data_IF_672798808704
#
_entry.id   IF_672798808704
#
_cell.length_a   1.000
_cell.length_b   1.000
_cell.length_c   1.000
_cell.angle_alpha   90.00
_cell.angle_beta   90.00
_cell.angle_gamma   90.00
#
_symmetry.space_group_name_H-M   'P 1'
#
loop_
_entity.id
_entity.type
_entity.pdbx_description
1 polymer ?
#
# COMPACT_ATOMS: atom_id res chain seq x y z
N UNK A 1 -14.45 -23.10 59.18
CA UNK A 1 -14.35 -21.89 59.29
C UNK A 1 -14.92 -21.35 58.58
N UNK A 2 -15.74 -20.51 58.46
CA UNK A 2 -16.43 -20.05 57.11
C UNK A 2 -15.90 -18.68 56.87
N UNK A 3 -15.24 -18.79 55.89
CA UNK A 3 -14.80 -17.34 54.88
C UNK A 3 -16.24 -16.54 54.78
N UNK A 4 -16.11 -15.64 55.93
CA UNK A 4 -17.32 -14.20 55.72
C UNK A 4 -17.93 -13.49 54.45
N UNK A 5 -18.48 -13.59 53.29
CA UNK A 5 -18.74 -13.30 52.47
C UNK A 5 -18.33 -11.65 52.43
N UNK A 6 -18.09 -10.74 53.66
CA UNK A 6 -17.53 -9.55 53.50
C UNK A 6 -16.60 -9.01 53.33
N UNK A 7 -15.17 -9.37 52.26
CA UNK A 7 -14.58 -9.34 51.39
C UNK A 7 -14.19 -8.97 50.32
N UNK A 8 -15.55 -8.87 49.27
CA UNK A 8 -15.74 -8.74 48.16
C UNK A 8 -16.31 -7.31 47.35
N UNK A 9 -16.87 -6.58 48.67
CA UNK A 9 -17.28 -5.17 48.45
C UNK A 9 -15.88 -4.17 47.96
N UNK A 10 -15.25 -4.73 48.57
CA UNK A 10 -13.84 -3.43 48.14
C UNK A 10 -12.98 -3.74 46.79
N UNK A 11 -12.59 -5.01 46.86
CA UNK A 11 -12.26 -5.33 45.25
C UNK A 11 -12.82 -4.61 43.72
N UNK A 12 -14.14 -4.46 43.94
CA UNK A 12 -14.65 -4.29 42.66
C UNK A 12 -14.44 -2.89 42.49
N UNK A 13 -14.59 -1.82 43.50
CA UNK A 13 -14.09 -0.46 43.10
C UNK A 13 -12.68 -0.40 42.66
N UNK A 14 -11.81 -1.26 42.70
CA UNK A 14 -10.63 -0.91 42.54
C UNK A 14 -10.55 -1.54 40.69
N UNK A 15 -10.67 -2.39 40.56
CA UNK A 15 -10.75 -3.35 39.61
C UNK A 15 -11.67 -2.30 38.13
N UNK A 16 -13.06 -1.60 38.66
CA UNK A 16 -13.00 -0.45 38.02
C UNK A 16 -12.53 0.91 37.56
N UNK A 17 -11.53 0.83 38.21
CA UNK A 17 -10.33 2.02 37.84
C UNK A 17 -9.29 1.60 37.15
N UNK A 18 -9.36 0.22 37.05
CA UNK A 18 -8.14 -0.54 36.06
C UNK A 18 -8.93 -0.81 34.54
N UNK A 19 -9.76 -0.89 34.96
CA UNK A 19 -10.72 -0.93 33.42
C UNK A 19 -11.39 -0.17 32.69
N UNK A 20 -11.24 0.85 32.97
CA UNK A 20 -10.72 1.59 31.86
C UNK A 20 -9.88 1.83 31.15
N UNK A 21 -9.64 1.28 29.62
CA UNK A 21 -8.76 1.25 29.24
C UNK A 21 -8.16 3.12 29.11
N UNK A 22 -7.72 3.68 28.95
CA UNK A 22 -6.74 5.26 28.68
C UNK A 22 -7.09 5.11 27.46
N UNK A 23 -8.28 5.04 26.91
CA UNK A 23 -8.18 5.94 25.68
C UNK A 23 -8.22 7.34 25.97
N UNK A 24 -7.42 7.65 25.92
CA UNK A 24 -6.70 9.41 25.74
C UNK A 24 -8.18 9.91 25.32
N UNK A 25 -9.09 10.38 25.97
CA UNK A 25 -10.05 11.49 25.65
C UNK A 25 -9.28 12.60 24.54
N UNK A 26 -10.02 12.70 23.34
CA UNK A 26 -9.74 13.37 22.60
C UNK A 26 -9.48 15.32 22.89
N UNK A 27 -8.71 15.51 22.80
CA UNK A 27 -8.86 16.85 23.83
C UNK A 27 -9.06 18.15 22.52
N UNK A 28 -10.16 18.69 23.68
CA UNK A 28 -11.17 19.66 22.64
C UNK A 28 -10.74 20.83 23.17
N UNK A 29 -10.44 22.35 21.86
CA UNK A 29 -10.12 22.99 22.11
C UNK A 29 -10.68 24.32 21.20
N UNK A 30 -11.04 25.51 21.72
CA UNK A 30 -11.49 26.53 21.02
C UNK A 30 -10.44 27.69 20.68
N UNK A 31 -10.58 28.13 19.49
CA UNK A 31 -9.80 29.27 19.05
C UNK A 31 -10.51 30.80 19.16
N UNK A 32 -10.05 31.74 19.08
CA UNK A 32 -10.37 32.88 19.35
C UNK A 32 -11.43 33.28 18.43
N UNK A 33 -11.57 32.98 17.45
CA UNK A 33 -13.08 32.85 16.55
C UNK A 33 -14.11 32.02 16.76
N UNK A 34 -13.80 31.37 18.20
CA UNK A 34 -15.44 30.43 18.05
C UNK A 34 -15.10 28.98 17.76
N UNK A 35 -14.10 28.70 16.56
CA UNK A 35 -14.31 27.40 15.94
C UNK A 35 -13.77 26.83 16.77
N UNK A 36 -13.81 24.93 16.68
CA UNK A 36 -13.96 24.07 17.65
C UNK A 36 -12.89 23.07 17.18
N UNK A 37 -11.63 22.56 17.95
CA UNK A 37 -10.87 21.88 17.24
C UNK A 37 -10.57 20.72 18.05
N UNK A 38 -10.44 19.24 17.55
CA UNK A 38 -9.80 18.00 18.26
C UNK A 38 -8.11 17.96 17.64
N UNK A 39 -7.51 18.09 18.14
CA UNK A 39 -6.02 17.95 18.24
C UNK A 39 -5.21 16.54 19.05
N UNK A 40 -5.06 15.63 17.86
CA UNK A 40 -4.35 14.31 18.66
C UNK A 40 -2.89 14.55 18.12
N UNK A 41 -2.06 14.47 18.99
CA UNK A 41 -0.63 14.54 18.78
C UNK A 41 -0.09 13.11 19.53
N UNK A 42 -0.26 12.52 19.93
CA UNK A 42 -0.11 10.66 20.82
C UNK A 42 -0.50 9.63 19.55
N UNK A 43 -1.61 9.74 18.78
CA UNK A 43 -1.25 8.57 18.05
C UNK A 43 -1.32 9.28 16.43
N UNK A 44 -0.53 8.46 15.62
CA UNK A 44 0.14 8.48 14.65
C UNK A 44 -0.30 8.09 13.12
N UNK A 45 -0.70 8.48 12.38
CA UNK A 45 -1.46 8.24 11.12
C UNK A 45 -1.21 8.96 9.96
N UNK A 46 -1.20 8.12 8.81
CA UNK A 46 -1.33 8.78 7.69
C UNK A 46 -2.47 9.59 7.28
N UNK A 47 -2.38 10.70 6.48
CA UNK A 47 -3.17 11.50 6.12
C UNK A 47 -4.42 11.12 6.09
N UNK A 48 -4.84 10.01 4.84
CA UNK A 48 -6.41 9.15 4.71
C UNK A 48 -6.58 8.77 5.92
N UNK A 49 -6.03 8.18 7.05
CA UNK A 49 -6.24 7.50 7.90
C UNK A 49 -6.80 8.45 8.74
N UNK A 50 -6.33 9.65 9.54
CA UNK A 50 -5.84 10.86 9.89
C UNK A 50 -7.59 11.53 9.58
N UNK A 51 -8.06 11.72 8.00
CA UNK A 51 -9.09 12.11 7.88
C UNK A 51 -10.36 11.33 8.02
N UNK A 52 -10.37 10.18 8.22
CA UNK A 52 -11.32 9.02 8.39
C UNK A 52 -11.10 9.48 9.98
N UNK A 53 -10.59 9.14 10.80
CA UNK A 53 -10.37 9.47 12.19
C UNK A 53 -11.33 11.01 12.74
N UNK A 54 -11.15 11.79 11.58
CA UNK A 54 -12.68 13.13 12.17
C UNK A 54 -13.48 12.76 11.28
N UNK A 55 -13.87 11.89 10.32
CA UNK A 55 -14.55 11.79 9.89
C UNK A 55 -15.97 11.00 10.04
N UNK A 56 -15.52 9.72 11.20
CA UNK A 56 -16.07 9.03 12.10
C UNK A 56 -16.33 9.45 13.34
N UNK A 57 -16.01 10.93 13.52
CA UNK A 57 -16.52 11.83 14.80
C UNK A 57 -17.28 13.05 14.38
N UNK A 58 -17.34 13.11 12.90
CA UNK A 58 -18.82 13.93 12.50
C UNK A 58 -17.78 15.50 11.75
N UNK A 59 -16.79 15.16 11.89
CA UNK A 59 -15.54 16.16 11.96
C UNK A 59 -14.78 16.06 10.43
N UNK A 60 -14.06 16.65 10.41
CA UNK A 60 -13.25 16.96 8.94
C UNK A 60 -11.40 17.31 9.63
N UNK A 61 -10.53 17.12 8.69
CA UNK A 61 -9.70 17.57 9.46
C UNK A 61 -9.23 18.99 8.58
N UNK A 62 -8.84 20.17 9.53
CA UNK A 62 -8.80 21.02 9.83
C UNK A 62 -8.52 22.17 8.48
N UNK A 63 -9.12 22.49 7.49
CA UNK A 63 -9.16 23.36 6.36
C UNK A 63 -8.54 25.12 6.79
N UNK A 64 -7.60 25.73 7.11
CA UNK A 64 -7.32 26.68 6.80
C UNK A 64 -7.30 27.49 5.59
N UNK A 65 -8.25 28.23 5.53
CA UNK A 65 -8.55 28.87 3.84
C UNK A 65 -8.65 30.33 4.15
N UNK A 66 -8.15 31.12 5.11
CA UNK A 66 -8.43 32.32 5.13
C UNK A 66 -7.32 32.45 6.13
N UNK A 67 -6.24 34.13 5.90
CA UNK A 67 -5.41 34.71 6.69
C UNK A 67 -6.14 35.03 8.98
N UNK A 68 -7.22 35.29 8.65
CA UNK A 68 -7.91 35.60 9.83
C UNK A 68 -8.09 33.52 10.79
N UNK A 69 -8.73 32.79 9.91
CA UNK A 69 -8.70 31.51 10.28
C UNK A 69 -7.20 31.21 10.48
N UNK A 70 -6.04 31.45 9.81
CA UNK A 70 -5.04 31.23 9.89
C UNK A 70 -4.46 31.68 11.86
N UNK A 71 -4.63 33.02 11.44
CA UNK A 71 -4.35 33.80 12.55
C UNK A 71 -4.46 33.04 14.04
N UNK A 72 -6.01 32.92 14.25
CA UNK A 72 -6.94 32.24 15.31
C UNK A 72 -6.40 31.12 15.63
N UNK A 73 -6.21 29.98 14.46
CA UNK A 73 -5.51 28.69 15.05
C UNK A 73 -3.86 28.57 14.97
N UNK A 74 -3.17 29.35 14.49
CA UNK A 74 -1.65 29.71 15.34
C UNK A 74 -1.92 30.34 16.82
N UNK A 75 -2.74 31.88 16.75
CA UNK A 75 -2.65 31.84 18.27
C UNK A 75 -3.31 30.99 19.46
N UNK A 76 -3.92 29.81 18.99
CA UNK A 76 -4.92 29.01 19.69
C UNK A 76 -3.42 27.49 20.09
N UNK A 77 -2.87 27.60 18.77
CA UNK A 77 -1.55 26.09 19.15
C UNK A 77 -0.40 26.84 19.97
N UNK A 78 -0.24 27.89 19.77
CA UNK A 78 1.03 28.64 20.55
C UNK A 78 0.67 28.64 22.07
N UNK A 79 -0.82 28.29 22.22
CA UNK A 79 -1.15 28.27 23.90
C UNK A 79 -1.25 26.83 24.64
N UNK A 80 -1.20 25.81 23.19
CA UNK A 80 -0.70 24.33 23.62
C UNK A 80 0.72 23.71 23.37
N UNK A 81 1.26 24.25 22.66
CA UNK A 81 2.46 23.80 21.70
C UNK A 81 4.06 24.49 22.22
N UNK A 82 5.09 24.45 23.03
CA UNK A 82 6.36 25.19 23.16
C UNK A 82 6.97 25.09 21.51
N UNK A 83 6.68 24.24 20.93
CA UNK A 83 7.27 23.60 19.49
C UNK A 83 5.97 23.20 18.79
N UNK A 84 6.13 23.91 17.82
CA UNK A 84 5.24 23.01 16.17
C UNK A 84 5.57 21.48 16.00
N UNK A 85 4.38 20.63 16.52
CA UNK A 85 4.53 19.58 16.09
C UNK A 85 4.08 19.29 14.62
N UNK A 86 4.44 18.25 14.10
CA UNK A 86 3.92 17.76 12.94
C UNK A 86 2.22 17.24 12.96
N UNK A 87 1.54 17.84 12.39
CA UNK A 87 -0.20 17.61 12.41
C UNK A 87 -0.27 17.44 11.14
N UNK A 88 -1.14 16.96 10.76
CA UNK A 88 -2.11 17.00 9.04
C UNK A 88 -3.15 17.69 9.57
N UNK A 89 -3.15 18.43 7.90
CA UNK A 89 -4.56 19.27 7.75
C UNK A 89 -5.00 19.19 6.18
N UNK A 90 -6.46 19.24 6.40
CA UNK A 90 -7.60 18.98 4.98
C UNK A 90 -6.86 19.68 4.18
N UNK A 91 -5.81 19.37 3.82
CA UNK A 91 -5.39 20.51 2.04
C UNK A 91 -4.53 19.18 1.77
N UNK A 92 -4.61 18.98 0.33
CA UNK A 92 -3.97 18.03 -0.42
C UNK A 92 -3.84 19.16 -2.12
N UNK A 93 -3.44 18.38 -2.63
CA UNK A 93 -2.96 19.01 -4.68
C UNK A 93 -3.84 18.32 -5.16
N UNK A 94 -4.67 17.58 -5.15
CA UNK A 94 -5.24 16.63 -5.72
C UNK A 94 -5.05 14.96 -5.93
N UNK A 95 -3.62 14.79 -5.11
CA UNK A 95 -3.18 13.96 -5.29
C UNK A 95 -2.55 13.57 -6.38
N UNK A 96 -2.29 15.05 -7.13
CA UNK A 96 -1.81 15.28 -8.46
C UNK A 96 -0.12 14.70 -8.45
N UNK A 97 0.48 13.61 -9.44
CA UNK A 97 1.69 13.15 -9.67
C UNK A 97 2.67 13.81 -10.53
N UNK A 98 1.29 15.27 -11.37
CA UNK A 98 2.25 15.29 -12.24
C UNK A 98 3.08 16.95 -12.22
N UNK A 99 4.29 16.98 -12.81
CA UNK A 99 5.10 17.49 -12.55
C UNK A 99 4.59 18.76 -12.89
N UNK A 100 4.18 19.65 -12.15
CA UNK A 100 3.81 21.39 -11.77
C UNK A 100 4.42 22.27 -11.11
N UNK A 101 5.33 23.03 -11.92
CA UNK A 101 5.76 24.09 -10.48
C UNK A 101 5.11 24.92 -9.60
N UNK A 102 3.89 25.23 -10.42
CA UNK A 102 2.67 25.54 -9.17
C UNK A 102 1.66 24.78 -9.25
N UNK A 103 1.77 24.19 -8.35
CA UNK A 103 0.54 23.10 -7.88
C UNK A 103 -0.52 23.87 -7.02
N UNK A 104 -1.71 23.40 -7.55
CA UNK A 104 -3.12 23.83 -6.88
C UNK A 104 -3.46 23.57 -5.50
N UNK A 105 -3.69 23.66 -4.25
CA UNK A 105 -3.80 22.87 -3.27
C UNK A 105 -5.48 23.32 -2.86
N UNK A 106 -6.44 22.19 -2.39
CA UNK A 106 -7.64 22.09 -2.79
C UNK A 106 -8.24 21.58 -0.73
N UNK A 107 -9.39 22.19 -0.55
CA UNK A 107 -9.74 21.91 0.78
C UNK A 107 -10.76 19.96 0.71
N UNK A 108 -10.11 19.44 1.87
CA UNK A 108 -10.65 17.76 1.69
C UNK A 108 -12.65 18.48 2.10
N UNK A 109 -13.10 19.12 2.10
CA UNK A 109 -14.46 19.31 2.63
C UNK A 109 -15.04 19.13 1.65
N UNK A 110 -14.99 20.46 0.55
CA UNK A 110 -15.88 20.62 -0.76
C UNK A 110 -14.85 20.81 -1.90
N UNK A 111 -13.47 20.73 -2.26
CA UNK A 111 -12.97 20.23 -3.36
C UNK A 111 -12.75 21.61 -3.72
N UNK A 112 -12.79 22.89 -2.97
CA UNK A 112 -12.59 24.28 -3.11
C UNK A 112 -11.09 24.36 -3.41
N UNK A 113 -10.32 24.76 -4.26
CA UNK A 113 -9.51 25.23 -4.34
C UNK A 113 -9.00 26.68 -3.18
N UNK A 114 -7.73 26.33 -2.66
CA UNK A 114 -7.17 27.33 -1.39
C UNK A 114 -6.33 28.54 -2.39
N UNK A 115 -7.16 29.90 -1.96
CA UNK A 115 -6.00 31.41 -2.25
C UNK A 115 -5.33 31.73 -1.26
N UNK A 116 -5.62 31.15 -0.14
CA UNK A 116 -4.68 31.36 1.49
C UNK A 116 -3.75 30.68 1.23
N UNK A 117 -2.43 30.34 1.69
CA UNK A 117 -1.20 29.63 2.44
C UNK A 117 -1.23 30.71 3.42
N UNK A 118 -0.16 29.25 4.32
CA UNK A 118 0.78 29.47 5.16
C UNK A 118 1.65 28.84 5.48
N UNK A 119 2.66 28.71 3.93
CA UNK A 119 3.80 27.64 3.84
C UNK A 119 4.97 28.04 4.26
N UNK A 120 5.76 27.55 5.00
CA UNK A 120 7.20 27.35 5.16
C UNK A 120 7.73 28.00 4.19
N UNK A 121 9.22 28.61 4.43
CA UNK A 121 9.90 29.21 3.50
C UNK A 121 10.75 28.36 2.93
N UNK A 122 10.35 27.79 1.50
CA UNK A 122 10.81 26.91 0.88
C UNK A 122 9.52 25.93 -0.03
N UNK A 123 8.36 25.90 0.77
CA UNK A 123 7.66 25.24 0.60
C UNK A 123 6.18 25.78 -0.16
N UNK A 124 5.46 25.00 -1.30
CA UNK A 124 5.60 23.25 -1.22
C UNK A 124 6.63 23.21 -2.51
N UNK A 125 7.73 22.32 -2.12
CA UNK A 125 8.90 21.97 -3.01
C UNK A 125 9.00 20.76 -3.26
N UNK A 126 7.54 19.86 -3.05
CA UNK A 126 7.38 18.56 -3.97
C UNK A 126 8.23 17.29 -3.82
N UNK A 127 8.84 16.99 -2.66
CA UNK A 127 9.78 16.55 -2.28
C UNK A 127 9.44 14.76 -2.84
N UNK A 128 10.62 14.39 -3.38
CA UNK A 128 10.78 13.19 -4.94
C UNK A 128 9.55 13.26 -5.90
N UNK A 129 8.41 14.30 -5.66
CA UNK A 129 7.25 13.97 -6.21
C UNK A 129 6.39 13.10 -5.73
N UNK A 130 6.65 13.17 -4.08
CA UNK A 130 5.30 12.65 -3.13
C UNK A 130 4.88 13.35 -2.48
N UNK A 131 4.88 14.80 -2.63
CA UNK A 131 4.12 15.47 -1.27
C UNK A 131 3.16 15.98 -1.46
N UNK A 132 2.08 15.35 -1.18
CA UNK A 132 0.54 15.76 -2.14
C UNK A 132 -1.04 16.28 -0.62
N UNK A 133 0.37 16.22 0.22
CA UNK A 133 -0.38 16.81 1.42
C UNK A 133 0.02 17.50 2.79
N UNK A 134 -0.76 18.33 3.34
CA UNK A 134 -0.32 19.78 4.39
C UNK A 134 -0.62 19.14 5.56
N UNK A 135 1.02 19.39 5.87
CA UNK A 135 0.95 19.39 7.96
C UNK A 135 1.53 20.65 8.18
N UNK A 136 1.34 21.06 9.58
CA UNK A 136 2.02 21.61 10.07
C UNK A 136 3.56 21.23 10.18
N UNK A 137 4.39 22.47 10.04
CA UNK A 137 6.04 22.00 9.83
C UNK A 137 6.31 22.01 11.15
N UNK A 138 7.02 20.68 11.79
CA UNK A 138 7.84 21.07 13.39
C UNK A 138 8.55 22.13 13.03
N UNK A 139 9.54 22.52 12.13
CA UNK A 139 10.85 23.22 11.91
C UNK A 139 10.60 24.35 11.60
N UNK A 140 9.33 24.49 12.04
CA UNK A 140 8.41 26.17 11.59
C UNK A 140 7.93 26.66 13.02
N UNK A 141 7.25 28.09 12.75
CA UNK A 141 6.04 28.95 13.46
C UNK A 141 5.09 28.36 12.98
N UNK A 142 4.62 26.98 13.10
CA UNK A 142 3.43 26.70 13.09
C UNK A 142 2.74 27.05 11.56
N UNK A 143 3.89 27.12 10.70
CA UNK A 143 4.05 26.99 9.26
C UNK A 143 3.40 25.59 8.19
N UNK A 144 3.72 25.72 7.13
CA UNK A 144 2.96 24.31 6.56
C UNK A 144 3.92 23.54 5.42
N UNK A 145 4.15 22.84 5.76
CA UNK A 145 4.48 21.94 4.31
C UNK A 145 3.82 20.76 3.90
N UNK A 146 4.42 20.50 2.55
CA UNK A 146 3.29 19.25 1.80
C UNK A 146 4.54 18.35 2.33
N UNK A 147 3.68 17.03 2.86
CA UNK A 147 4.33 16.11 2.80
C UNK A 147 3.91 14.75 2.55
N UNK A 148 4.69 13.87 2.10
CA UNK A 148 4.17 12.58 1.64
C UNK A 148 2.81 11.95 2.83
N UNK A 149 1.51 11.81 2.28
CA UNK A 149 0.44 11.00 2.59
C UNK A 149 0.74 9.87 3.47
N UNK A 150 1.79 9.08 3.16
CA UNK A 150 2.29 8.25 3.66
C UNK A 150 2.51 7.98 5.16
N UNK A 151 3.06 9.35 5.58
CA UNK A 151 3.86 9.73 6.78
C UNK A 151 3.13 9.74 8.01
N UNK A 152 3.52 9.12 9.04
CA UNK A 152 2.60 9.06 10.38
C UNK A 152 2.97 10.04 11.60
N UNK A 153 1.88 11.36 11.40
CA UNK A 153 1.69 12.76 11.97
C UNK A 153 0.57 12.18 12.89
N UNK A 154 0.77 13.12 13.88
CA UNK A 154 -0.84 13.44 14.20
C UNK A 154 -1.70 14.77 13.57
N UNK A 155 -3.33 14.84 14.02
CA UNK A 155 -3.93 15.64 13.17
C UNK A 155 -4.90 16.49 13.60
N UNK A 156 -5.69 17.36 13.19
CA UNK A 156 -6.25 18.42 13.93
C UNK A 156 -7.76 18.17 12.95
N UNK A 157 -8.60 17.93 13.61
CA UNK A 157 -9.55 17.98 13.00
C UNK A 157 -10.44 19.57 13.23
N UNK A 158 -11.32 19.83 12.90
CA UNK A 158 -12.09 21.00 12.80
C UNK A 158 -13.69 20.64 12.74
N UNK A 159 -14.83 21.19 13.96
CA UNK A 159 -15.74 20.98 14.07
C UNK A 159 -16.29 21.73 12.49
N UNK A 160 -17.69 21.17 11.79
CA UNK A 160 -18.05 21.75 10.75
C UNK A 160 -19.07 22.95 11.79
N UNK A 161 -18.64 24.54 11.14
CA UNK A 161 -19.68 25.39 11.79
C UNK A 161 -20.80 25.43 11.12
N UNK A 162 -22.30 24.93 12.09
CA UNK A 162 -23.84 25.04 11.31
C UNK A 162 -23.75 26.11 10.94
N UNK A 163 -23.62 26.25 9.54
CA UNK A 163 -24.93 27.02 9.08
C UNK A 163 -26.01 26.36 8.86
N UNK A 164 -26.99 26.83 9.98
CA UNK A 164 -28.52 26.78 9.77
C UNK A 164 -29.49 27.23 8.50
N UNK A 165 -29.10 26.58 7.11
CA UNK A 165 -29.87 26.09 6.48
C UNK A 165 -28.65 24.90 5.30
N UNK A 166 -29.07 23.88 5.43
CA UNK A 166 -29.45 22.49 4.41
C UNK A 166 -29.48 21.74 5.34
N UNK A 167 -30.47 20.93 5.43
CA UNK A 167 -30.91 19.75 6.36
C UNK A 167 -30.52 18.85 4.74
N UNK A 168 -29.36 18.47 4.40
CA UNK A 168 -28.99 17.87 3.45
C UNK A 168 -28.57 16.16 4.21
N UNK A 169 -29.68 15.48 4.58
CA UNK A 169 -29.33 13.98 4.63
C UNK A 169 -28.81 13.22 3.50
N UNK A 170 -27.22 13.57 3.81
CA UNK A 170 -26.48 12.51 2.95
C UNK A 170 -26.18 11.32 3.92
N UNK A 171 -27.30 10.81 4.62
CA UNK A 171 -26.81 9.28 5.10
C UNK A 171 -26.97 7.95 4.02
N UNK A 172 -27.90 8.34 2.86
CA UNK A 172 -28.03 7.44 2.16
C UNK A 172 -26.63 7.48 1.12
N UNK A 173 -26.25 8.34 0.43
CA UNK A 173 -25.39 8.85 0.03
C UNK A 173 -23.74 8.17 0.66
N UNK A 174 -23.48 8.31 1.83
CA UNK A 174 -22.66 7.73 2.51
C UNK A 174 -22.76 6.02 2.46
N UNK A 175 -24.01 5.75 2.58
CA UNK A 175 -23.75 4.34 2.77
C UNK A 175 -23.71 3.77 1.47
N UNK A 176 -24.33 4.80 0.84
CA UNK A 176 -23.72 4.20 -1.01
C UNK A 176 -21.86 4.01 -1.24
N UNK A 177 -21.64 5.23 -1.04
CA UNK A 177 -20.01 5.01 -1.05
C UNK A 177 -19.50 4.17 -0.45
N UNK A 178 -19.65 4.21 0.57
CA UNK A 178 -19.03 3.02 1.87
C UNK A 178 -19.28 1.70 1.17
N UNK A 179 -20.55 1.51 0.77
CA UNK A 179 -20.70 -0.41 0.00
C UNK A 179 -19.99 -0.28 -0.96
N UNK A 180 -19.79 0.56 -1.89
CA UNK A 180 -19.04 0.58 -3.23
C UNK A 180 -17.69 0.49 -2.71
N UNK A 181 -17.05 1.42 -2.09
CA UNK A 181 -16.02 1.04 -1.23
C UNK A 181 -15.53 0.08 -0.35
N UNK A 182 -16.25 -0.83 0.00
CA UNK A 182 -16.00 -1.83 0.48
C UNK A 182 -16.32 -2.91 -0.31
N UNK A 183 -16.95 -3.25 -1.41
CA UNK A 183 -16.97 -4.29 -2.06
C UNK A 183 -15.21 -3.95 -2.99
N UNK A 184 -15.38 -2.71 -3.23
CA UNK A 184 -13.86 -2.75 -4.14
C UNK A 184 -13.09 -2.85 -3.18
N UNK A 185 -12.65 -3.52 -2.14
CA UNK A 185 -11.77 -3.79 -1.03
C UNK A 185 -11.91 -5.20 -1.24
N UNK A 186 -13.00 -5.79 -1.15
CA UNK A 186 -12.90 -7.20 -1.25
C UNK A 186 -12.55 -7.57 -2.63
N UNK A 187 -12.66 -6.81 -3.76
CA UNK A 187 -12.17 -7.16 -5.47
C UNK A 187 -10.92 -7.39 -5.02
N UNK A 188 -9.83 -6.10 -4.66
CA UNK A 188 -8.68 -5.71 -4.44
C UNK A 188 -7.87 -7.53 -4.10
N UNK A 189 -8.99 -7.79 -2.52
CA UNK A 189 -7.86 -8.92 -1.90
C UNK A 189 -8.46 -10.18 -2.81
N UNK A 190 -9.23 -10.29 -3.49
CA UNK A 190 -9.55 -11.62 -4.46
C UNK A 190 -8.61 -11.30 -5.28
N UNK A 191 -8.41 -9.77 -6.28
CA UNK A 191 -7.32 -9.97 -7.35
C UNK A 191 -5.85 -10.30 -6.75
N UNK A 192 -5.70 -9.32 -5.93
CA UNK A 192 -4.35 -10.07 -5.46
C UNK A 192 -3.72 -11.68 -5.17
N UNK A 193 -4.82 -12.02 -4.04
CA UNK A 193 -4.97 -13.57 -4.16
C UNK A 193 -4.94 -14.43 -5.45
N UNK A 194 -5.55 -14.08 -6.16
CA UNK A 194 -5.51 -14.85 -7.88
C UNK A 194 -4.53 -14.52 -8.50
N UNK A 195 -3.88 -13.33 -8.36
CA UNK A 195 -2.46 -13.02 -8.90
C UNK A 195 -0.98 -14.22 -8.41
N UNK A 196 -1.40 -13.68 -6.62
CA UNK A 196 0.03 -14.80 -6.21
C UNK A 196 0.06 -15.74 -6.81
N UNK A 197 -1.73 -16.32 -6.44
CA UNK A 197 -1.28 -18.14 -7.18
C UNK A 197 -0.82 -18.61 -8.31
N UNK A 198 -1.64 -17.63 -9.16
CA UNK A 198 -0.77 -17.69 -10.63
C UNK A 198 0.75 -17.61 -10.58
N UNK A 199 1.35 -16.08 -10.14
CA UNK A 199 2.97 -16.53 -10.21
C UNK A 199 3.52 -17.97 -9.49
N UNK A 200 2.58 -18.01 -8.40
CA UNK A 200 3.60 -19.74 -7.79
C UNK A 200 3.33 -20.93 -8.42
N UNK A 201 2.07 -20.80 -9.27
CA UNK A 201 1.62 -21.87 -9.93
C UNK A 201 2.96 -21.71 -11.58
N UNK A 202 3.55 -21.07 -11.60
CA UNK A 202 4.42 -20.55 -13.08
C UNK A 202 6.06 -20.91 -12.33
N UNK A 203 6.14 -20.40 -11.16
CA UNK A 203 7.04 -20.41 -10.32
C UNK A 203 6.90 -22.32 -9.83
N UNK A 204 6.12 -23.12 -9.66
CA UNK A 204 6.23 -24.49 -9.45
C UNK A 204 6.46 -25.23 -10.79
N UNK A 205 6.11 -24.91 -11.59
CA UNK A 205 6.06 -25.05 -13.23
C UNK A 205 8.00 -25.21 -13.79
N UNK A 206 8.13 -23.74 -13.71
CA UNK A 206 9.47 -23.71 -13.54
C UNK A 206 10.19 -24.83 -13.15
N UNK A 207 10.30 -24.81 -11.60
CA UNK A 207 11.05 -26.08 -10.78
C UNK A 207 11.14 -27.51 -11.16
N UNK A 208 9.64 -28.05 -12.14
CA UNK A 208 9.51 -28.93 -12.22
C UNK A 208 10.20 -29.23 -13.64
N UNK A 209 9.79 -28.17 -15.01
CA UNK A 209 11.01 -28.53 -16.05
C UNK A 209 12.27 -28.39 -16.13
N UNK A 210 12.87 -27.72 -14.26
CA UNK A 210 14.36 -27.74 -14.21
C UNK A 210 14.47 -29.11 -13.95
N UNK A 211 13.74 -29.82 -13.01
CA UNK A 211 13.80 -31.41 -12.54
C UNK A 211 13.80 -32.06 -13.58
N UNK A 212 13.03 -31.70 -14.72
CA UNK A 212 12.95 -33.03 -15.86
C UNK A 212 14.22 -33.06 -16.33
N UNK A 213 14.58 -31.59 -16.64
CA UNK A 213 16.09 -31.69 -17.19
C UNK A 213 17.07 -32.18 -16.71
N UNK A 214 17.25 -32.05 -15.44
CA UNK A 214 18.15 -32.25 -14.70
C UNK A 214 18.09 -33.83 -14.73
N UNK A 215 17.09 -34.43 -14.51
CA UNK A 215 16.48 -36.35 -14.71
C UNK A 215 17.22 -36.48 -16.05
N UNK A 216 16.94 -35.74 -16.69
CA UNK A 216 17.46 -36.18 -18.64
C UNK A 216 18.56 -36.13 -18.99
N UNK A 217 19.12 -35.44 -18.30
CA UNK A 217 20.53 -34.88 -18.46
C UNK A 217 21.26 -35.88 -17.76
N UNK A 218 21.12 -36.86 -16.71
CA UNK A 218 21.60 -37.71 -16.15
C UNK A 218 21.34 -38.71 -16.62
N UNK A 219 20.06 -39.46 -16.94
CA UNK A 219 19.71 -40.77 -17.56
C UNK A 219 20.87 -40.66 -19.29
N UNK A 220 20.67 -39.67 -20.03
CA UNK A 220 21.78 -39.69 -21.20
C UNK A 220 23.08 -39.51 -20.77
N UNK A 221 23.56 -39.36 -19.57
CA UNK A 221 25.33 -39.40 -18.95
C UNK A 221 25.33 -40.87 -18.46
N UNK A 222 24.42 -41.39 -18.05
CA UNK A 222 24.34 -42.85 -17.32
C UNK A 222 24.75 -43.82 -18.55
N UNK A 223 23.76 -43.31 -19.84
CA UNK A 223 23.78 -44.29 -21.13
C UNK A 223 24.84 -44.19 -22.00
N UNK A 224 25.22 -43.01 -21.64
CA UNK A 224 27.18 -42.77 -22.67
C UNK A 224 28.54 -43.28 -21.78
N UNK A 225 27.61 -43.57 -19.90
CA UNK A 225 28.76 -43.99 -19.52
C UNK A 225 28.48 -45.62 -19.92
N UNK A 226 27.35 -46.27 -19.65
CA UNK A 226 27.61 -47.60 -20.06
C UNK A 226 27.74 -48.31 -21.86
N UNK A 227 27.24 -46.86 -22.87
CA UNK A 227 27.95 -47.78 -24.01
C UNK A 227 30.03 -47.34 -24.17
N UNK A 228 30.25 -46.56 -23.07
CA UNK A 228 31.81 -46.77 -23.22
C UNK A 228 32.34 -48.05 -22.69
N UNK A 229 31.57 -48.33 -21.56
CA UNK A 229 31.66 -49.39 -20.72
C UNK A 229 32.12 -51.13 -21.89
N UNK A 230 30.85 -50.91 -22.43
CA UNK A 230 30.32 -51.66 -23.35
C UNK A 230 31.72 -51.81 -24.10
N UNK A 231 32.51 -50.59 -24.95
CA UNK A 231 33.01 -51.15 -26.09
C UNK A 231 34.36 -51.34 -25.04
N UNK A 232 34.98 -50.75 -23.79
CA UNK A 232 35.87 -51.31 -23.07
C UNK A 232 36.15 -52.84 -22.94
N UNK A 233 35.02 -53.40 -22.68
CA UNK A 233 35.24 -54.94 -22.51
C UNK A 233 35.01 -55.83 -23.70
N UNK A 234 34.62 -55.11 -24.97
CA UNK A 234 35.10 -55.95 -25.96
C UNK A 234 36.48 -56.06 -26.39
N UNK A 235 37.28 -54.88 -26.11
CA UNK A 235 38.83 -54.94 -26.72
C UNK A 235 39.99 -54.76 -25.24
N UNK A 236 39.86 -56.33 -24.75
CA UNK A 236 40.82 -56.24 -23.58
C UNK A 236 42.37 -56.30 -24.18
N UNK A 237 43.32 -56.24 -24.81
CA UNK A 237 44.43 -56.71 -25.34
C UNK A 237 45.14 -54.79 -26.32
N UNK A 238 45.98 -53.95 -25.13
CA UNK A 238 46.20 -52.90 -25.70
C UNK A 238 47.31 -52.71 -26.06
N UNK A 239 47.53 -52.01 -27.86
CA UNK A 239 48.38 -51.20 -28.11
C UNK A 239 47.93 -50.57 -29.59
N UNK A 240 47.24 -51.45 -30.36
CA UNK A 240 46.93 -51.14 -31.21
C UNK A 240 45.10 -50.68 -30.93
N UNK A 241 44.38 -50.29 -29.84
CA UNK A 241 43.01 -50.22 -29.66
C UNK A 241 43.11 -48.65 -29.57
N UNK A 242 44.26 -48.01 -29.41
CA UNK A 242 43.86 -46.66 -28.73
C UNK A 242 43.14 -45.78 -30.30
N UNK A 243 43.74 -46.62 -31.09
CA UNK A 243 43.15 -45.50 -32.64
C UNK A 243 41.78 -45.83 -32.76
N UNK A 244 41.35 -47.06 -32.35
CA UNK A 244 40.68 -47.83 -32.93
C UNK A 244 39.03 -47.69 -31.90
N UNK A 245 39.11 -47.40 -30.50
CA UNK A 245 38.17 -46.96 -29.34
C UNK A 245 38.32 -45.66 -29.29
N UNK A 246 38.98 -44.53 -29.50
CA UNK A 246 39.52 -43.43 -29.20
C UNK A 246 37.97 -42.42 -30.36
N UNK A 247 38.02 -43.25 -31.64
CA UNK A 247 36.79 -42.11 -32.21
C UNK A 247 35.13 -42.55 -31.95
N UNK A 248 35.25 -43.97 -31.55
CA UNK A 248 33.99 -44.38 -30.98
C UNK A 248 33.15 -43.28 -29.63
N UNK A 249 34.65 -43.36 -28.85
CA UNK A 249 34.11 -42.43 -27.63
C UNK A 249 33.60 -41.39 -27.87
N UNK A 250 34.76 -40.78 -28.83
CA UNK A 250 34.44 -39.13 -28.87
C UNK A 250 33.19 -39.23 -29.94
N UNK A 251 32.34 -40.26 -30.08
CA UNK A 251 30.93 -39.86 -30.76
C UNK A 251 30.15 -40.09 -30.18
N UNK A 252 30.16 -40.88 -29.00
CA UNK A 252 29.46 -41.07 -27.92
C UNK A 252 29.16 -39.52 -27.12
N UNK A 253 30.13 -39.20 -26.67
CA UNK A 253 30.71 -37.50 -26.39
C UNK A 253 29.88 -36.74 -26.67
N UNK A 254 30.08 -36.82 -27.99
CA UNK A 254 29.54 -36.12 -29.38
C UNK A 254 27.73 -36.18 -29.23
N UNK A 255 27.52 -37.19 -29.10
CA UNK A 255 25.97 -37.39 -28.92
C UNK A 255 25.82 -36.80 -27.62
N UNK A 256 25.80 -37.61 -26.83
CA UNK A 256 25.63 -36.88 -25.71
C UNK A 256 25.44 -35.58 -25.10
N UNK A 257 26.58 -34.66 -25.69
CA UNK A 257 26.78 -33.24 -25.37
C UNK A 257 25.35 -32.61 -25.91
N UNK A 258 25.06 -32.98 -27.80
CA UNK A 258 24.04 -32.47 -28.82
C UNK A 258 23.03 -32.96 -27.79
N UNK A 259 22.48 -34.13 -27.14
CA UNK A 259 21.44 -34.31 -26.83
C UNK A 259 21.13 -33.48 -25.48
N UNK A 260 22.22 -33.42 -24.52
CA UNK A 260 22.20 -32.13 -23.34
C UNK A 260 21.91 -30.97 -23.76
N UNK A 261 22.67 -30.23 -24.60
CA UNK A 261 22.25 -29.09 -25.87
C UNK A 261 21.00 -29.06 -25.93
N UNK A 262 20.25 -29.88 -26.86
CA UNK A 262 18.90 -29.89 -27.04
C UNK A 262 18.14 -29.55 -25.94
N UNK A 263 17.84 -30.57 -25.36
CA UNK A 263 17.41 -30.54 -23.78
C UNK A 263 17.39 -29.03 -22.99
N UNK A 264 18.56 -28.91 -23.20
CA UNK A 264 18.80 -27.43 -22.31
C UNK A 264 17.85 -26.28 -22.90
N UNK A 265 18.05 -26.31 -24.45
CA UNK A 265 17.47 -25.20 -25.05
C UNK A 265 16.17 -25.45 -25.05
N UNK A 266 15.53 -26.45 -25.26
CA UNK A 266 13.71 -26.95 -25.06
C UNK A 266 13.20 -26.37 -23.50
N UNK A 267 13.71 -26.91 -22.54
CA UNK A 267 13.43 -26.50 -21.10
C UNK A 267 13.46 -24.96 -21.31
N UNK A 268 14.45 -24.23 -21.70
CA UNK A 268 14.61 -22.51 -21.56
C UNK A 268 13.45 -21.97 -22.58
N UNK A 269 13.33 -22.60 -23.65
CA UNK A 269 11.98 -21.77 -24.83
C UNK A 269 11.00 -21.80 -23.67
N UNK A 270 10.79 -23.23 -22.87
CA UNK A 270 9.37 -23.72 -22.55
C UNK A 270 9.06 -22.81 -21.17
N UNK A 271 10.13 -22.64 -20.20
CA UNK A 271 10.48 -21.94 -19.33
C UNK A 271 10.07 -20.19 -19.61
N UNK A 272 10.67 -19.57 -20.91
CA UNK A 272 10.32 -18.52 -21.37
C UNK A 272 8.84 -18.04 -21.79
N UNK A 273 8.54 -19.05 -22.65
CA UNK A 273 6.99 -19.23 -22.75
C UNK A 273 6.23 -19.22 -21.76
N UNK A 274 6.46 -20.33 -20.77
CA UNK A 274 5.38 -19.86 -19.30
C UNK A 274 5.77 -18.75 -18.45
N UNK A 275 6.29 -17.99 -18.72
CA UNK A 275 6.80 -16.71 -18.21
C UNK A 275 6.05 -15.65 -18.86
N UNK A 276 6.16 -15.45 -20.02
CA UNK A 276 5.29 -15.06 -21.06
C UNK A 276 3.44 -15.06 -21.16
N UNK A 277 3.44 -16.21 -20.76
CA UNK A 277 1.77 -16.62 -20.92
C UNK A 277 1.43 -16.37 -19.54
N UNK A 278 2.02 -16.60 -18.33
CA UNK A 278 1.73 -15.68 -16.76
C UNK A 278 1.62 -14.00 -17.08
N UNK A 279 3.04 -13.87 -17.51
CA UNK A 279 2.96 -12.09 -18.22
C UNK A 279 1.33 -11.29 -18.56
N UNK A 280 1.35 -12.53 -19.35
CA UNK A 280 -0.36 -11.66 -20.76
C UNK A 280 -1.25 -11.83 -19.58
N UNK A 281 -1.40 -12.66 -18.66
CA UNK A 281 -2.62 -13.42 -17.72
C UNK A 281 -3.01 -11.95 -16.55
N UNK A 282 -1.44 -12.05 -15.95
CA UNK A 282 -1.28 -11.32 -15.04
C UNK A 282 -1.60 -9.98 -15.86
N UNK A 283 -1.31 -9.05 -16.72
CA UNK A 283 -1.55 -7.86 -17.23
C UNK A 283 -3.10 -7.81 -17.49
N UNK A 284 -3.56 -8.86 -18.33
CA UNK A 284 -4.95 -8.90 -18.29
C UNK A 284 -5.86 -9.06 -17.05
N UNK A 285 -5.80 -9.82 -16.19
CA UNK A 285 -6.16 -9.33 -14.81
C UNK A 285 -6.03 -8.15 -13.99
N UNK A 286 -4.90 -7.39 -14.29
CA UNK A 286 -4.83 -6.00 -13.93
C UNK A 286 -5.53 -5.12 -14.24
N UNK A 287 -5.51 -5.12 -15.72
CA UNK A 287 -6.65 -4.54 -16.31
C UNK A 287 -7.83 -4.69 -16.30
N UNK A 288 -8.47 -5.74 -15.68
CA UNK A 288 -9.63 -6.02 -15.00
C UNK A 288 -10.02 -5.11 -13.97
N UNK A 289 -9.22 -5.28 -13.10
CA UNK A 289 -9.32 -5.14 -11.87
C UNK A 289 -9.41 -2.97 -12.02
N UNK A 290 -8.29 -2.79 -12.84
CA UNK A 290 -8.05 -1.12 -13.12
C UNK A 290 -9.64 -0.95 -13.21
N UNK A 291 -10.64 -1.43 -14.51
CA UNK A 291 -11.54 -1.27 -14.89
C UNK A 291 -12.45 -1.08 -13.68
N UNK A 292 -12.74 -2.07 -13.14
CA UNK A 292 -13.62 -1.95 -11.68
C UNK A 292 -13.08 -1.26 -10.94
N UNK A 293 -11.86 -0.15 -10.85
CA UNK A 293 -11.89 1.11 -9.61
C UNK A 293 -11.83 2.05 -10.72
N UNK A 294 -12.23 2.25 -11.98
CA UNK A 294 -12.02 3.43 -12.66
C UNK A 294 -13.73 3.87 -12.60
N UNK A 295 -14.80 2.77 -12.67
CA UNK A 295 -16.08 2.66 -12.57
C UNK A 295 -16.62 2.78 -11.15
N UNK A 296 -15.49 2.63 -9.97
CA UNK A 296 -15.92 2.56 -8.34
C UNK A 296 -16.46 4.71 -8.63
N UNK A 297 -14.86 4.96 -9.11
CA UNK A 297 -14.24 6.20 -9.29
C UNK A 297 -15.53 7.25 -9.44
N UNK A 298 -16.21 6.99 -10.72
CA UNK A 298 -17.25 7.13 -11.49
C UNK A 298 -18.57 7.12 -10.63
N UNK A 299 -18.64 5.76 -10.07
CA UNK A 299 -20.29 5.89 -9.35
C UNK A 299 -19.72 6.50 -7.99
N UNK A 300 -18.71 6.91 -7.79
CA UNK A 300 -18.34 7.94 -6.10
C UNK A 300 -18.82 9.36 -6.65
N UNK A 301 -18.36 9.46 -7.60
CA UNK A 301 -18.51 11.18 -8.58
C UNK A 301 -19.80 11.37 -8.80
N UNK A 302 -20.70 9.98 -9.32
CA UNK A 302 -22.15 10.70 -9.70
C UNK A 302 -22.66 10.94 -8.25
N UNK A 303 -22.41 10.08 -7.36
CA UNK A 303 -23.27 9.64 -6.06
C UNK A 303 -23.18 11.44 -5.32
N UNK A 304 -21.50 12.11 -5.21
CA UNK A 304 -21.12 13.30 -4.64
C UNK A 304 -21.84 14.35 -5.65
N UNK A 305 -22.03 14.61 -6.87
CA UNK A 305 -22.31 15.00 -7.86
C UNK A 305 -24.04 15.79 -7.25
N UNK A 306 -24.92 14.07 -7.31
CA UNK A 306 -26.01 14.30 -6.98
C UNK A 306 -26.74 14.84 -5.50
N UNK A 307 -25.73 14.94 -4.46
CA UNK A 307 -25.39 15.72 -3.42
C UNK A 307 -25.59 17.14 -2.98
N UNK A 308 -25.41 17.30 -4.38
CA UNK A 308 -24.88 19.01 -4.67
C UNK A 308 -26.22 19.83 -4.61
N UNK A 309 -26.41 20.80 -3.71
CA UNK A 309 -27.90 21.44 -4.40
C UNK A 309 -28.27 22.47 -5.34
#
# INVERSE_FOLDING_TARGET
>A
MYISQWNIVWILPIALAILHPVLADPKWYTAIDGREYLIETRLKYNWLKAHNECARRNLHLAVIDSADKNNAFVTLLRTIFDRTPNLWLGHHDALNSEYKWHRSFYSIVNGTQLNFSNWYRGEPDNNEYQEHCVHLYSKSKFQWNDGQCSCQYGYVCEKPQRNLQANCDFSEIRNSVYSLNKQLSKDHKIHAYEIGNILEDNRKESANNLKEFQQSTKETLDEAKQAVDDIIAQKPYLEAVMNDVGMSIKKIISEASDKILNNSFITHETINDNAKSTAETVGRKSSTFQAKLDENVLAVDRLLVMGMP
#
